data_IF_119279025216
#
_entry.id   IF_119279025216
#
_cell.length_a   1.000
_cell.length_b   1.000
_cell.length_c   1.000
_cell.angle_alpha   90.00
_cell.angle_beta   90.00
_cell.angle_gamma   90.00
#
_symmetry.space_group_name_H-M   'P 1'
#
loop_
_entity.id
_entity.type
_entity.pdbx_description
1 polymer ?
#
# COMPACT_ATOMS: atom_id res chain seq x y z
N UNK A 1 1.98 -7.67 -11.40
CA UNK A 1 2.72 -7.84 -10.25
C UNK A 1 3.86 -6.43 -9.81
N UNK A 2 4.41 -6.34 -11.22
CA UNK A 2 5.10 -5.44 -11.20
C UNK A 2 5.00 -3.92 -10.62
N UNK A 3 3.39 -3.43 -10.86
CA UNK A 3 3.10 -1.94 -10.39
C UNK A 3 3.05 -2.01 -9.07
N UNK A 4 2.36 -2.93 -8.27
CA UNK A 4 2.48 -3.00 -6.69
C UNK A 4 3.76 -2.72 -5.88
N UNK A 5 4.90 -3.07 -6.25
CA UNK A 5 6.36 -3.02 -6.19
C UNK A 5 6.20 -1.51 -6.35
N UNK A 6 5.72 -0.49 -7.46
CA UNK A 6 6.30 0.43 -7.33
C UNK A 6 5.07 1.54 -6.08
N UNK A 7 4.08 0.69 -5.81
CA UNK A 7 3.30 1.60 -4.83
C UNK A 7 4.06 1.20 -3.41
N UNK A 8 5.16 0.48 -3.32
CA UNK A 8 5.79 0.12 -2.23
C UNK A 8 7.09 0.92 -2.05
N UNK A 9 7.57 1.65 -3.09
CA UNK A 9 8.64 2.25 -3.54
C UNK A 9 7.94 3.94 -3.29
N UNK A 10 7.16 4.43 -3.73
CA UNK A 10 6.61 5.71 -3.36
C UNK A 10 6.13 5.95 -2.14
N UNK A 11 5.37 4.75 -1.07
CA UNK A 11 5.40 5.23 0.04
C UNK A 11 6.63 5.17 0.99
N UNK A 12 8.19 4.34 0.48
CA UNK A 12 8.91 4.60 1.78
C UNK A 12 9.66 5.79 0.94
N UNK A 13 9.46 6.53 -0.43
CA UNK A 13 10.27 7.58 -0.85
C UNK A 13 9.32 8.55 0.24
N UNK A 14 8.69 8.70 -0.38
CA UNK A 14 7.54 10.41 0.72
C UNK A 14 7.31 9.78 2.06
N UNK A 15 8.08 8.17 3.21
CA UNK A 15 8.14 8.56 4.37
C UNK A 15 9.65 8.83 4.82
N UNK A 16 10.40 8.80 3.74
CA UNK A 16 12.05 9.04 4.15
C UNK A 16 11.93 10.65 4.12
N UNK A 17 11.34 11.53 2.90
CA UNK A 17 10.91 12.73 2.69
C UNK A 17 10.38 13.68 3.52
N UNK A 18 10.15 12.92 4.53
CA UNK A 18 9.08 13.24 5.75
C UNK A 18 9.93 13.13 7.36
N UNK A 19 11.33 12.06 7.28
CA UNK A 19 11.74 12.04 8.29
C UNK A 19 13.00 13.09 8.66
N UNK A 20 12.58 14.12 9.82
CA UNK A 20 13.82 14.83 9.98
C UNK A 20 14.40 14.42 11.35
N UNK A 21 15.31 13.98 11.58
CA UNK A 21 16.38 13.94 12.60
C UNK A 21 15.94 14.06 14.24
N UNK A 22 15.78 15.75 14.12
CA UNK A 22 15.80 16.53 14.96
C UNK A 22 14.66 16.88 15.68
N UNK A 23 13.50 16.09 15.23
CA UNK A 23 11.86 16.29 15.58
C UNK A 23 10.92 15.50 15.31
N UNK A 24 10.97 14.33 15.29
CA UNK A 24 10.84 13.15 15.08
C UNK A 24 9.85 12.24 16.70
N UNK A 25 8.39 12.58 16.81
CA UNK A 25 7.86 12.21 17.36
C UNK A 25 7.66 10.20 17.57
N UNK A 26 7.31 10.02 18.51
CA UNK A 26 6.78 8.22 18.82
C UNK A 26 5.61 8.58 18.20
N UNK A 27 4.67 9.32 17.97
CA UNK A 27 3.29 9.18 17.46
C UNK A 27 3.55 9.20 15.53
N UNK A 28 4.66 9.68 15.10
CA UNK A 28 4.81 10.09 13.41
C UNK A 28 5.84 8.40 13.30
N UNK A 29 6.31 8.04 14.46
CA UNK A 29 7.05 6.73 13.98
C UNK A 29 6.19 5.72 13.73
N UNK A 30 5.14 5.55 14.90
CA UNK A 30 4.17 4.59 14.47
C UNK A 30 3.03 4.42 13.83
N UNK A 31 2.52 5.73 13.28
CA UNK A 31 2.26 6.67 11.48
C UNK A 31 2.46 5.88 10.45
N UNK A 32 4.01 6.40 10.65
CA UNK A 32 4.66 6.52 9.44
C UNK A 32 4.83 4.71 9.21
N UNK A 33 4.93 3.77 10.52
CA UNK A 33 5.43 1.96 10.74
C UNK A 33 4.01 1.47 10.38
N UNK A 34 2.70 2.34 10.78
CA UNK A 34 1.09 1.65 10.39
C UNK A 34 0.84 1.93 8.72
N UNK A 35 1.81 3.04 8.33
CA UNK A 35 1.69 3.45 6.68
C UNK A 35 2.28 2.55 6.19
N UNK A 36 3.35 2.61 6.31
CA UNK A 36 4.35 0.99 5.49
C UNK A 36 3.45 0.00 5.80
N UNK A 37 3.30 -0.84 6.67
CA UNK A 37 2.74 -2.14 6.74
C UNK A 37 1.16 -2.35 6.24
N UNK A 38 0.62 -1.08 6.34
CA UNK A 38 -1.03 -1.28 5.57
C UNK A 38 -0.39 -1.58 4.12
N UNK A 39 0.22 -0.41 2.74
CA UNK A 39 0.65 -0.71 1.93
C UNK A 39 1.50 -2.03 1.44
N UNK A 40 2.22 -2.45 2.28
CA UNK A 40 3.38 -3.75 2.22
C UNK A 40 2.25 -5.22 2.37
N UNK A 41 1.04 -5.06 3.16
CA UNK A 41 0.09 -6.07 3.13
C UNK A 41 -0.91 -6.14 2.43
N UNK A 42 -1.34 -4.98 2.19
CA UNK A 42 -2.28 -4.71 0.65
C UNK A 42 -2.09 -5.67 -0.92
N UNK A 43 -0.67 -4.88 -1.19
CA UNK A 43 0.00 -5.02 -2.09
C UNK A 43 0.34 -6.76 -2.05
N UNK A 44 0.78 -7.55 -0.73
CA UNK A 44 1.10 -8.66 -1.11
C UNK A 44 -0.47 -9.54 -0.91
N UNK A 45 -1.33 -9.02 -0.57
CA UNK A 45 -2.88 -9.70 -0.64
C UNK A 45 -3.05 -9.53 -2.12
N UNK A 46 -2.90 -8.31 -2.77
CA UNK A 46 -3.58 -7.86 -4.11
C UNK A 46 -2.56 -9.06 -5.13
N UNK A 47 -1.32 -9.03 -5.00
CA UNK A 47 -0.60 -9.75 -5.65
C UNK A 47 -0.35 -11.14 -5.58
N UNK A 48 -0.94 -12.06 -4.37
CA UNK A 48 -1.01 -13.24 -4.20
C UNK A 48 -2.19 -14.03 -5.18
N UNK A 49 -3.79 -12.91 -4.94
CA UNK A 49 -4.77 -12.96 -5.60
C UNK A 49 -4.42 -12.77 -7.12
N UNK A 50 -3.93 -11.99 -7.75
CA UNK A 50 -3.36 -11.50 -8.75
C UNK A 50 -2.54 -12.87 -9.74
N UNK A 51 -1.86 -13.75 -8.88
CA UNK A 51 -0.99 -15.06 -9.18
C UNK A 51 -2.03 -16.11 -9.33
N UNK A 52 -3.00 -16.27 -8.05
CA UNK A 52 -4.04 -17.58 -8.36
C UNK A 52 -4.90 -17.34 -9.54
N UNK A 53 -5.53 -16.24 -9.98
CA UNK A 53 -6.98 -16.24 -10.57
C UNK A 53 -5.44 -16.08 -12.25
N UNK A 54 -4.70 -15.50 -11.96
CA UNK A 54 -3.40 -15.35 -13.26
C UNK A 54 -3.41 -16.82 -13.75
N UNK A 55 -2.80 -17.92 -12.82
CA UNK A 55 -2.58 -19.23 -12.99
C UNK A 55 -3.72 -19.85 -13.54
N UNK A 56 -4.90 -19.88 -12.87
CA UNK A 56 -6.01 -20.43 -13.21
C UNK A 56 -6.79 -19.99 -14.47
N UNK A 57 -6.56 -18.64 -14.58
CA UNK A 57 -7.21 -17.82 -16.20
C UNK A 57 -6.65 -18.46 -17.26
N UNK A 58 -5.26 -18.33 -17.27
CA UNK A 58 -4.40 -18.62 -18.25
C UNK A 58 -5.02 -20.13 -18.78
N UNK A 59 -4.92 -21.18 -17.82
CA UNK A 59 -4.96 -22.48 -18.34
C UNK A 59 -6.99 -22.61 -18.67
N UNK A 60 -7.70 -21.84 -18.41
CA UNK A 60 -8.88 -21.99 -18.95
C UNK A 60 -9.55 -21.57 -20.14
N UNK A 61 -8.11 -20.32 -20.20
CA UNK A 61 -8.55 -19.63 -21.42
C UNK A 61 -8.13 -20.23 -22.83
N UNK A 62 -6.51 -21.24 -22.26
CA UNK A 62 -6.10 -22.17 -23.60
C UNK A 62 -7.56 -23.37 -23.53
N UNK A 63 -8.20 -23.56 -23.42
CA UNK A 63 -9.92 -24.45 -23.64
C UNK A 63 -10.77 -23.62 -24.08
N UNK A 64 -10.92 -22.36 -23.85
CA UNK A 64 -12.04 -21.53 -24.30
C UNK A 64 -11.59 -19.57 -24.31
N UNK A 65 -11.26 -19.75 -25.61
CA UNK A 65 -10.64 -17.76 -25.55
C UNK A 65 -11.73 -17.21 -25.15
N UNK A 66 -13.11 -17.52 -25.29
CA UNK A 66 -13.92 -16.40 -24.76
C UNK A 66 -14.16 -15.65 -23.03
N UNK A 67 -13.25 -16.62 -22.74
CA UNK A 67 -13.34 -16.45 -21.16
C UNK A 67 -11.96 -15.30 -20.79
N UNK A 68 -11.51 -14.85 -21.73
CA UNK A 68 -9.71 -13.42 -21.88
C UNK A 68 -10.79 -12.44 -21.18
N UNK A 69 -11.99 -12.34 -21.55
CA UNK A 69 -12.34 -10.70 -21.13
C UNK A 69 -12.41 -10.74 -19.79
N UNK A 70 -13.51 -12.06 -19.57
CA UNK A 70 -13.60 -12.39 -17.85
C UNK A 70 -12.55 -12.00 -17.22
N UNK A 71 -11.43 -13.08 -17.41
CA UNK A 71 -10.06 -13.04 -16.62
C UNK A 71 -9.67 -11.46 -16.85
N UNK A 72 -9.80 -10.69 -17.35
CA UNK A 72 -9.16 -9.63 -17.41
C UNK A 72 -10.12 -8.80 -16.55
N UNK A 73 -11.20 -8.79 -16.62
CA UNK A 73 -11.86 -7.97 -15.45
C UNK A 73 -11.67 -8.18 -13.97
N UNK A 74 -11.29 -10.01 -13.62
CA UNK A 74 -11.09 -10.04 -12.40
C UNK A 74 -9.69 -9.75 -12.08
N UNK A 75 -8.66 -9.55 -12.80
CA UNK A 75 -7.29 -9.28 -12.85
C UNK A 75 -7.18 -7.61 -12.00
N UNK A 76 -8.09 -6.67 -13.00
CA UNK A 76 -8.60 -5.27 -12.67
C UNK A 76 -9.30 -5.27 -11.09
N UNK A 77 -10.08 -5.57 -11.28
CA UNK A 77 -10.55 -5.35 -9.23
C UNK A 77 -9.65 -6.24 -8.50
N UNK A 78 -8.92 -7.23 -8.52
CA UNK A 78 -8.09 -7.74 -7.95
C UNK A 78 -6.55 -6.50 -7.56
N UNK A 79 -6.59 -5.99 -8.88
CA UNK A 79 -5.14 -4.95 -8.29
C UNK A 79 -6.09 -3.58 -7.69
N UNK A 80 -7.25 -3.14 -7.66
CA UNK A 80 -7.81 -2.03 -6.83
C UNK A 80 -7.55 -2.47 -5.31
N UNK A 81 -7.50 -3.45 -4.58
CA UNK A 81 -7.39 -3.66 -3.69
C UNK A 81 -6.06 -3.32 -2.93
N UNK A 82 -4.55 -3.22 -4.19
CA UNK A 82 -3.36 -2.57 -3.80
C UNK A 82 -4.04 -1.26 -4.07
N UNK A 83 -4.50 -0.31 -4.90
CA UNK A 83 -4.34 0.92 -4.93
C UNK A 83 -5.04 1.72 -3.39
N UNK A 84 -6.23 0.76 -2.88
CA UNK A 84 -6.80 1.03 -1.81
C UNK A 84 -5.76 1.24 -0.60
N UNK A 85 -4.49 -0.19 -0.60
CA UNK A 85 -4.09 0.15 0.50
C UNK A 85 -3.31 1.49 0.42
N UNK A 86 -2.86 1.87 -1.02
CA UNK A 86 -1.83 2.89 -0.94
C UNK A 86 -2.14 4.29 -0.25
N UNK A 87 -3.73 4.23 -0.72
CA UNK A 87 -4.32 5.81 -0.66
C UNK A 87 -4.75 5.63 0.92
N UNK A 88 -4.96 4.57 1.82
CA UNK A 88 -4.78 4.67 2.83
C UNK A 88 -3.62 5.32 3.83
N UNK A 89 -2.54 4.30 3.41
CA UNK A 89 -1.21 4.65 3.84
C UNK A 89 -0.77 5.93 3.51
N UNK A 90 -0.47 6.65 2.42
CA UNK A 90 -0.67 7.66 1.89
C UNK A 90 -0.66 8.94 3.07
N UNK A 91 -2.50 8.98 3.28
CA UNK A 91 -3.47 9.39 4.28
C UNK A 91 -2.34 9.51 5.55
N UNK A 92 -2.29 8.40 5.65
CA UNK A 92 -1.90 8.14 7.40
C UNK A 92 -0.06 8.80 7.33
N UNK A 93 0.25 8.85 6.27
CA UNK A 93 1.95 8.96 6.04
C UNK A 93 1.59 11.02 6.17
N UNK A 94 0.65 11.24 5.64
CA UNK A 94 0.26 12.53 5.47
C UNK A 94 -0.16 13.56 6.74
N UNK A 95 -0.84 12.98 7.00
CA UNK A 95 -1.68 13.18 8.78
C UNK A 95 -1.13 12.85 9.62
N UNK A 96 0.57 11.98 9.92
CA UNK A 96 0.88 11.89 10.99
C UNK A 96 2.19 13.22 11.36
N UNK A 97 2.64 14.13 10.70
CA UNK A 97 2.94 15.56 10.89
C UNK A 97 1.79 16.60 11.44
N UNK A 98 0.58 16.57 11.05
CA UNK A 98 -0.38 17.25 11.41
C UNK A 98 -0.98 17.22 12.23
N UNK A 99 -1.13 16.14 12.91
CA UNK A 99 -1.66 15.75 14.49
C UNK A 99 -0.41 15.05 15.33
N UNK A 100 0.67 14.93 15.07
CA UNK A 100 1.47 15.13 16.16
C UNK A 100 2.20 16.39 16.97
N UNK A 101 2.16 17.57 15.86
CA UNK A 101 2.55 19.05 16.83
C UNK A 101 2.60 19.38 18.09
N UNK A 102 1.41 18.51 18.84
CA UNK A 102 1.35 19.01 20.17
C UNK A 102 1.88 17.71 21.17
N UNK A 103 2.01 16.30 20.82
CA UNK A 103 2.29 15.65 21.81
C UNK A 103 3.82 15.04 22.31
N UNK A 104 4.44 15.86 21.81
CA UNK A 104 5.99 15.81 22.20
C UNK A 104 6.22 17.23 22.79
N UNK A 105 5.82 17.83 23.47
CA UNK A 105 5.95 18.63 24.17
C UNK A 105 6.43 17.96 25.07
N UNK A 106 7.42 18.19 26.73
CA UNK A 106 7.51 17.34 27.56
C UNK A 106 6.54 18.12 28.64
N UNK A 107 5.82 16.78 29.09
CA UNK A 107 4.94 17.43 30.58
C UNK A 107 5.68 17.66 31.40
N UNK A 108 5.84 19.41 31.60
CA UNK A 108 6.13 19.83 32.56
C UNK A 108 7.96 20.41 32.18
N UNK A 109 7.83 21.96 31.72
CA UNK A 109 8.04 22.74 32.01
C UNK A 109 7.52 24.33 32.06
#
# INVERSE_FOLDING_TARGET
AGVLGIYGLITAVIINGKMEAASYSAYSGYAHLGAGLTVGMSSLAAGLAIGIVGDAGVRANAQQPRLFVGMILILIFAEALGLYGLIVGLVVASTAEGKGKGLCVPYNA
#
